data_IF_581094546936
#
_entry.id   IF_581094546936
#
_cell.length_a   1.000
_cell.length_b   1.000
_cell.length_c   1.000
_cell.angle_alpha   90.00
_cell.angle_beta   90.00
_cell.angle_gamma   90.00
#
_symmetry.space_group_name_H-M   'P 1'
#
loop_
_entity.id
_entity.type
_entity.pdbx_description
1 polymer ?
#
# COMPACT_ATOMS: atom_id res chain seq x y z
N UNK A 1 19.09 8.76 -66.24
CA UNK A 1 17.87 8.18 -65.55
C UNK A 1 18.59 7.14 -64.45
N UNK A 2 19.07 7.72 -62.96
CA UNK A 2 19.91 6.78 -62.01
C UNK A 2 19.04 6.16 -60.92
N UNK A 3 19.24 4.83 -60.96
CA UNK A 3 18.03 4.38 -60.49
C UNK A 3 18.82 3.79 -59.15
N UNK A 4 18.00 4.32 -57.91
CA UNK A 4 18.87 4.33 -56.23
C UNK A 4 18.03 3.13 -55.70
N UNK A 5 19.18 2.02 -55.59
CA UNK A 5 19.06 0.75 -54.99
C UNK A 5 18.60 1.17 -53.90
N UNK A 6 17.95 0.78 -52.73
CA UNK A 6 17.26 0.67 -51.57
C UNK A 6 17.60 -0.70 -51.23
N UNK A 7 18.54 -0.51 -50.37
CA UNK A 7 18.63 -1.56 -49.65
C UNK A 7 17.95 -1.53 -47.53
N UNK A 8 17.08 -2.48 -47.69
CA UNK A 8 15.94 -1.97 -46.75
C UNK A 8 16.61 -3.01 -45.65
N UNK A 9 16.74 -2.67 -44.20
CA UNK A 9 17.33 -3.38 -43.37
C UNK A 9 16.23 -4.49 -42.80
N UNK A 10 16.43 -5.56 -42.22
CA UNK A 10 15.84 -6.36 -41.64
C UNK A 10 14.91 -5.83 -40.16
N UNK A 11 13.29 -6.37 -40.46
CA UNK A 11 12.45 -5.66 -39.47
C UNK A 11 12.75 -6.16 -38.19
N UNK A 12 12.50 -5.12 -37.17
CA UNK A 12 12.00 -4.97 -35.74
C UNK A 12 11.83 -6.72 -35.34
N UNK A 13 12.96 -7.03 -34.48
CA UNK A 13 12.64 -7.38 -33.39
C UNK A 13 11.12 -7.37 -32.69
N UNK A 14 10.44 -8.55 -32.59
CA UNK A 14 9.61 -8.39 -31.63
C UNK A 14 10.03 -8.64 -30.55
N UNK A 15 9.57 -7.77 -29.14
CA UNK A 15 9.58 -7.47 -27.98
C UNK A 15 8.81 -8.89 -27.36
N UNK A 16 9.93 -9.70 -27.04
CA UNK A 16 9.54 -10.62 -26.28
C UNK A 16 8.49 -10.38 -25.10
N UNK A 17 7.47 -10.31 -24.52
CA UNK A 17 6.64 -9.70 -23.39
C UNK A 17 7.21 -10.42 -22.45
N UNK A 18 7.90 -10.12 -21.74
CA UNK A 18 8.68 -11.02 -20.83
C UNK A 18 7.69 -11.58 -19.40
N UNK A 19 7.35 -12.69 -19.67
CA UNK A 19 6.25 -14.20 -18.97
C UNK A 19 7.00 -14.07 -17.45
N UNK A 20 6.09 -12.84 -16.81
CA UNK A 20 6.53 -12.58 -15.32
C UNK A 20 5.29 -13.73 -14.57
N UNK A 21 5.88 -14.71 -14.32
CA UNK A 21 4.80 -15.51 -13.16
C UNK A 21 5.20 -15.23 -11.63
N UNK A 22 3.70 -15.42 -10.79
CA UNK A 22 3.73 -14.96 -9.36
C UNK A 22 3.68 -16.52 -8.83
N UNK A 23 4.47 -16.85 -8.06
CA UNK A 23 4.21 -18.01 -6.88
C UNK A 23 4.45 -17.45 -5.39
N UNK A 24 3.55 -18.48 -4.48
CA UNK A 24 3.34 -18.03 -3.23
C UNK A 24 3.64 -19.51 -2.37
N UNK A 25 4.02 -19.41 -1.26
CA UNK A 25 4.29 -20.48 0.01
C UNK A 25 5.41 -19.84 0.63
N UNK A 26 4.64 -21.01 1.79
CA UNK A 26 6.19 -20.76 3.39
C UNK A 26 7.31 -20.76 2.73
N UNK A 27 8.29 -19.92 3.52
CA UNK A 27 9.38 -20.25 3.27
C UNK A 27 10.14 -21.10 4.13
N UNK A 28 10.73 -22.28 3.05
CA UNK A 28 11.90 -23.03 3.23
C UNK A 28 13.08 -23.14 4.10
N UNK A 29 13.23 -21.84 4.57
CA UNK A 29 13.98 -21.62 5.05
C UNK A 29 14.12 -20.33 5.38
N UNK A 30 14.87 -19.43 6.44
CA UNK A 30 15.17 -18.11 6.23
C UNK A 30 16.37 -17.15 5.72
N UNK A 31 17.17 -17.65 4.53
CA UNK A 31 17.91 -17.53 4.18
C UNK A 31 17.54 -16.03 2.73
N UNK A 32 16.12 -16.18 2.00
CA UNK A 32 15.72 -14.92 2.01
C UNK A 32 16.03 -13.97 2.08
N UNK A 33 15.80 -12.70 1.81
CA UNK A 33 15.50 -11.25 2.12
C UNK A 33 14.09 -10.80 1.42
N UNK A 34 13.26 -10.55 1.74
CA UNK A 34 11.88 -9.34 1.22
C UNK A 34 12.39 -8.40 0.19
N UNK A 35 12.14 -8.21 -0.89
CA UNK A 35 12.65 -7.20 -1.44
C UNK A 35 11.98 -5.97 -1.36
N UNK A 36 11.03 -5.81 -0.88
CA UNK A 36 10.04 -4.69 -0.44
C UNK A 36 10.67 -3.79 0.88
N UNK A 37 10.76 -4.45 2.12
CA UNK A 37 10.94 -3.96 3.30
C UNK A 37 13.23 -4.08 4.07
N UNK A 38 13.61 -5.01 2.37
CA UNK A 38 15.03 -5.93 2.87
C UNK A 38 14.95 -6.19 4.49
N UNK A 39 13.83 -7.06 4.76
CA UNK A 39 14.06 -7.67 6.21
C UNK A 39 14.56 -9.29 5.91
N UNK A 40 14.95 -10.15 6.76
CA UNK A 40 14.89 -11.65 6.37
C UNK A 40 13.44 -12.27 6.36
N UNK A 41 13.05 -12.82 5.72
CA UNK A 41 11.64 -13.94 6.00
C UNK A 41 11.98 -14.90 6.57
N UNK A 42 11.18 -15.09 7.73
CA UNK A 42 11.81 -16.29 8.47
C UNK A 42 11.06 -17.30 8.28
N UNK A 43 11.48 -18.84 8.25
CA UNK A 43 11.18 -19.97 8.02
C UNK A 43 9.92 -20.34 8.19
N UNK A 44 9.10 -20.77 7.94
CA UNK A 44 7.49 -21.24 7.67
C UNK A 44 6.96 -19.72 7.48
N UNK A 45 7.65 -18.75 7.47
CA UNK A 45 6.08 -17.16 7.19
C UNK A 45 5.72 -17.55 5.49
N UNK A 46 4.81 -17.13 5.58
CA UNK A 46 4.32 -16.82 3.86
C UNK A 46 4.46 -15.78 3.25
N UNK A 47 5.08 -15.79 1.94
CA UNK A 47 6.11 -15.43 1.33
C UNK A 47 5.63 -15.11 -0.62
N UNK A 48 5.45 -14.30 -1.20
CA UNK A 48 5.27 -13.86 -2.44
C UNK A 48 7.02 -14.19 -3.35
N UNK A 49 6.67 -14.93 -4.38
CA UNK A 49 7.79 -14.64 -5.14
C UNK A 49 7.34 -14.50 -6.62
N UNK A 50 7.82 -13.25 -6.88
CA UNK A 50 8.16 -12.78 -8.47
C UNK A 50 9.10 -13.77 -8.94
N UNK A 51 8.71 -14.11 -10.07
CA UNK A 51 9.66 -15.03 -11.24
C UNK A 51 9.54 -14.44 -12.40
N UNK A 52 10.73 -13.78 -12.57
CA UNK A 52 11.35 -13.64 -14.00
C UNK A 52 12.62 -13.94 -14.67
N UNK A 53 12.89 -13.97 -15.62
CA UNK A 53 13.85 -14.28 -16.27
C UNK A 53 15.30 -13.49 -16.21
N UNK A 54 16.21 -14.64 -15.66
CA UNK A 54 17.30 -13.69 -15.61
C UNK A 54 18.57 -13.77 -16.91
N UNK A 55 19.64 -13.00 -16.74
CA UNK A 55 20.09 -12.59 -17.59
C UNK A 55 21.28 -14.12 -18.23
N UNK A 56 20.58 -15.27 -17.73
CA UNK A 56 20.99 -16.30 -18.83
C UNK A 56 19.80 -17.22 -19.06
N UNK A 57 19.39 -18.84 -19.40
CA UNK A 57 18.93 -19.76 -19.53
C UNK A 57 17.95 -20.28 -18.03
N UNK A 58 18.01 -19.36 -17.15
CA UNK A 58 17.76 -19.47 -15.68
C UNK A 58 16.70 -18.55 -14.89
N UNK A 59 15.65 -18.91 -14.44
CA UNK A 59 14.49 -18.12 -13.69
C UNK A 59 15.23 -17.38 -12.56
N UNK A 60 15.26 -15.99 -11.84
CA UNK A 60 15.68 -15.36 -10.82
C UNK A 60 13.95 -15.05 -9.78
N UNK A 61 13.61 -16.10 -8.71
CA UNK A 61 12.73 -15.39 -8.16
C UNK A 61 12.87 -14.38 -6.83
N UNK A 62 12.04 -13.11 -7.28
CA UNK A 62 12.03 -12.28 -5.81
C UNK A 62 11.41 -12.86 -4.88
N UNK A 63 11.68 -12.55 -3.69
CA UNK A 63 11.06 -12.93 -2.56
C UNK A 63 10.32 -11.77 -1.53
N UNK A 64 9.10 -11.73 -1.03
CA UNK A 64 8.84 -10.93 -0.76
C UNK A 64 7.86 -11.16 0.73
N UNK A 65 7.46 -10.70 1.88
CA UNK A 65 6.40 -11.08 2.95
C UNK A 65 5.51 -10.48 1.81
N UNK A 66 4.19 -11.44 2.34
CA UNK A 66 2.68 -11.00 1.45
C UNK A 66 2.34 -9.53 1.79
N UNK A 67 2.73 -8.91 3.00
CA UNK A 67 1.71 -7.46 3.10
C UNK A 67 3.05 -6.21 2.33
N UNK A 68 4.52 -7.27 2.29
CA UNK A 68 5.29 -6.06 1.22
C UNK A 68 5.17 -6.42 -0.42
N UNK A 69 3.74 -7.25 -0.75
CA UNK A 69 4.09 -7.32 -1.93
C UNK A 69 2.86 -6.24 -2.66
N UNK A 70 2.86 -5.37 -3.34
CA UNK A 70 1.81 -4.34 -3.85
C UNK A 70 1.41 -6.32 -5.10
N UNK A 71 -0.36 -5.17 -5.74
CA UNK A 71 -0.53 -6.27 -6.34
C UNK A 71 -0.04 -6.43 -7.73
N UNK A 72 0.04 -7.51 -7.99
CA UNK A 72 1.24 -7.58 -9.47
C UNK A 72 -0.18 -7.06 -10.59
N UNK A 73 0.15 -6.24 -11.40
CA UNK A 73 -0.85 -6.01 -12.50
C UNK A 73 -1.25 -6.83 -13.56
N UNK A 74 -0.27 -8.01 -13.77
CA UNK A 74 -0.38 -9.01 -14.74
C UNK A 74 -0.98 -10.03 -13.68
N UNK A 75 -1.56 -10.21 -12.77
CA UNK A 75 -1.78 -11.16 -11.38
C UNK A 75 -3.15 -11.49 -12.09
N UNK A 76 -4.22 -11.88 -12.86
CA UNK A 76 -5.44 -11.30 -12.88
C UNK A 76 -6.66 -13.21 -11.99
N UNK A 77 -5.93 -13.81 -12.01
CA UNK A 77 -6.43 -15.04 -11.05
C UNK A 77 -5.32 -15.45 -10.10
N UNK A 78 -6.12 -16.20 -9.09
CA UNK A 78 -5.70 -16.83 -8.02
C UNK A 78 -4.90 -17.79 -8.70
N UNK A 79 -5.66 -18.54 -9.13
CA UNK A 79 -4.90 -19.74 -10.57
C UNK A 79 -4.06 -19.43 -11.38
N UNK A 80 -3.57 -18.13 -11.35
CA UNK A 80 -1.72 -18.10 -12.35
C UNK A 80 -1.09 -18.20 -10.88
N UNK A 81 -1.29 -18.01 -9.84
CA UNK A 81 -0.25 -18.04 -8.32
C UNK A 81 0.18 -19.84 -8.27
N UNK A 82 0.82 -19.56 -8.47
CA UNK A 82 1.72 -21.03 -8.48
C UNK A 82 1.97 -21.09 -7.13
N UNK A 83 1.67 -22.79 -6.52
CA UNK A 83 1.71 -23.05 -5.12
C UNK A 83 0.76 -22.66 -4.22
N UNK A 84 -0.83 -21.97 -4.85
CA UNK A 84 -1.57 -21.50 -4.17
C UNK A 84 -2.77 -22.83 -3.72
N UNK A 85 -2.89 -24.02 -4.49
CA UNK A 85 -3.12 -24.78 -4.24
C UNK A 85 -3.00 -25.77 -2.99
N UNK A 86 -1.83 -25.83 -2.73
CA UNK A 86 -0.86 -26.57 -1.98
C UNK A 86 -0.75 -25.83 -0.49
N UNK A 87 -1.74 -24.49 -0.29
CA UNK A 87 -1.32 -24.06 1.23
C UNK A 87 -2.61 -24.83 1.75
N UNK A 88 -2.48 -24.53 3.50
CA UNK A 88 -3.55 -24.61 4.32
C UNK A 88 -4.59 -23.90 4.48
N UNK A 89 -5.79 -24.14 4.94
CA UNK A 89 -6.87 -23.72 4.72
C UNK A 89 -6.63 -22.02 5.41
N UNK A 90 -5.74 -21.77 6.09
CA UNK A 90 -5.25 -20.53 7.06
C UNK A 90 -4.29 -19.17 6.09
N UNK A 91 -3.93 -20.20 5.65
CA UNK A 91 -2.95 -19.08 4.74
C UNK A 91 -3.42 -19.19 3.00
N UNK A 92 -4.58 -19.87 2.95
CA UNK A 92 -5.16 -19.73 1.56
C UNK A 92 -6.27 -18.49 1.95
N UNK A 93 -6.90 -18.64 2.95
CA UNK A 93 -7.60 -17.00 3.78
C UNK A 93 -6.88 -15.91 3.48
N UNK A 94 -5.61 -16.00 4.20
CA UNK A 94 -4.48 -14.51 4.24
C UNK A 94 -4.57 -14.38 2.08
N UNK A 95 -3.99 -14.97 1.68
CA UNK A 95 -3.44 -15.02 -0.40
C UNK A 95 -4.95 -14.96 -0.56
N UNK A 96 -5.97 -15.44 -0.30
CA UNK A 96 -7.27 -14.91 -1.02
C UNK A 96 -7.38 -13.24 -0.69
N UNK A 97 -7.65 -13.30 0.80
CA UNK A 97 -7.46 -11.51 1.48
C UNK A 97 -6.75 -10.69 0.62
N UNK A 98 -5.27 -10.89 0.42
CA UNK A 98 -4.20 -10.43 -0.18
C UNK A 98 -4.68 -10.27 -1.51
N UNK A 99 -4.81 -11.16 -2.39
CA UNK A 99 -4.82 -11.05 -3.31
C UNK A 99 -6.29 -10.07 -3.97
N UNK A 100 -7.51 -10.55 -3.07
CA UNK A 100 -8.69 -9.29 -3.64
C UNK A 100 -8.78 -7.94 -2.41
N UNK A 101 -7.42 -7.73 -2.01
CA UNK A 101 -7.46 -6.49 -1.19
C UNK A 101 -6.49 -5.92 -2.28
N UNK A 102 -5.91 -6.59 -3.21
CA UNK A 102 -4.77 -6.31 -4.37
C UNK A 102 -5.82 -6.00 -5.70
N UNK A 103 -6.69 -6.66 -6.13
CA UNK A 103 -6.78 -6.52 -7.42
C UNK A 103 -8.16 -5.58 -7.47
N UNK A 104 -8.68 -5.52 -6.51
CA UNK A 104 -10.35 -4.56 -6.44
C UNK A 104 -9.41 -3.18 -5.81
N UNK A 105 -9.40 -2.22 -6.98
CA UNK A 105 -9.16 -1.04 -6.58
C UNK A 105 -10.49 -0.58 -5.57
N UNK A 106 -9.42 -0.52 -4.25
CA UNK A 106 -10.25 -0.37 -2.78
C UNK A 106 -11.42 0.20 -3.24
N UNK A 107 -12.70 -1.13 -3.21
CA UNK A 107 -14.27 -0.19 -3.83
C UNK A 107 -13.96 0.88 -3.73
N UNK A 108 -13.84 1.98 -4.62
CA UNK A 108 -13.99 3.19 -4.50
C UNK A 108 -15.16 3.65 -4.00
N UNK A 109 -15.29 3.87 -2.50
CA UNK A 109 -16.41 4.07 -2.28
C UNK A 109 -17.36 5.55 -2.73
N UNK A 110 -18.37 5.31 -2.88
CA UNK A 110 -19.29 6.28 -3.67
C UNK A 110 -19.12 7.43 -2.11
N UNK A 111 -19.10 8.94 -2.74
CA UNK A 111 -19.58 10.07 -1.85
C UNK A 111 -20.77 9.54 -0.72
N UNK A 112 -21.33 9.34 -1.66
CA UNK A 112 -22.70 8.79 -0.69
C UNK A 112 -22.29 8.10 0.66
N UNK A 113 -21.24 6.51 0.73
CA UNK A 113 -21.27 5.94 1.46
C UNK A 113 -20.32 6.53 2.35
N UNK A 114 -19.51 7.04 1.95
CA UNK A 114 -18.58 8.04 2.76
C UNK A 114 -19.04 8.83 3.57
N UNK A 115 -19.72 9.87 3.16
CA UNK A 115 -20.18 10.87 3.65
C UNK A 115 -21.61 10.36 4.97
N UNK A 116 -22.24 9.04 4.87
CA UNK A 116 -23.34 8.39 5.16
C UNK A 116 -22.33 7.92 6.53
N UNK A 117 -20.96 7.57 6.57
CA UNK A 117 -20.50 7.12 7.72
C UNK A 117 -19.49 8.46 8.44
N UNK A 118 -19.86 9.59 7.65
CA UNK A 118 -18.92 10.88 8.23
C UNK A 118 -20.20 11.37 8.99
N UNK A 119 -21.09 11.46 8.83
CA UNK A 119 -22.23 11.99 9.62
C UNK A 119 -22.70 11.50 11.07
N UNK A 120 -21.94 9.85 11.48
CA UNK A 120 -22.36 9.07 12.43
C UNK A 120 -21.77 10.02 13.25
N UNK A 121 -22.48 9.35 14.45
CA UNK A 121 -22.66 10.14 15.89
C UNK A 121 -21.74 8.58 17.35
N UNK A 122 -20.99 8.59 17.29
CA UNK A 122 -19.88 7.88 17.82
C UNK A 122 -20.73 7.72 19.26
N UNK A 123 -20.95 8.51 19.92
CA UNK A 123 -21.12 8.56 21.31
C UNK A 123 -23.07 8.18 21.51
N UNK A 124 -23.71 8.66 20.61
CA UNK A 124 -25.29 8.35 20.46
C UNK A 124 -25.56 6.45 20.30
N UNK A 125 -24.16 5.77 20.04
CA UNK A 125 -24.66 4.54 19.19
C UNK A 125 -24.62 3.72 20.24
N UNK A 126 -25.28 2.43 19.80
CA UNK A 126 -25.47 1.22 20.82
C UNK A 126 -24.34 0.27 20.27
N UNK A 127 -23.50 -0.64 21.37
CA UNK A 127 -22.76 -1.71 20.85
C UNK A 127 -23.50 -2.19 19.74
N UNK A 128 -24.61 -2.65 19.49
CA UNK A 128 -25.10 -3.46 18.58
C UNK A 128 -24.75 -2.35 17.02
N UNK A 129 -24.97 -1.40 16.92
CA UNK A 129 -24.25 -0.41 16.18
C UNK A 129 -23.41 -0.21 15.77
N UNK A 130 -22.44 -0.06 16.86
CA UNK A 130 -20.91 0.15 16.47
C UNK A 130 -20.66 -0.99 15.72
N UNK A 131 -20.57 -2.44 16.37
CA UNK A 131 -20.23 -4.03 15.37
C UNK A 131 -20.86 -3.59 14.72
N UNK A 132 -22.12 -3.43 13.92
CA UNK A 132 -22.40 -2.94 12.41
C UNK A 132 -21.37 -2.35 11.81
N UNK A 133 -21.47 -0.99 11.64
CA UNK A 133 -20.86 -0.17 11.21
C UNK A 133 -18.95 -0.68 11.02
N UNK A 134 -18.11 -1.11 11.82
CA UNK A 134 -17.20 -1.61 12.54
C UNK A 134 -16.87 -2.68 11.33
N UNK A 135 -17.74 -3.45 11.42
CA UNK A 135 -17.50 -5.35 10.22
C UNK A 135 -17.97 -4.23 8.74
N UNK A 136 -18.93 -3.15 8.34
CA UNK A 136 -19.52 -2.75 7.26
C UNK A 136 -18.00 -2.14 7.01
N UNK A 137 -16.74 -1.64 7.32
CA UNK A 137 -15.57 -1.34 7.43
C UNK A 137 -14.45 -1.77 7.00
N UNK A 138 -14.72 -3.25 7.13
CA UNK A 138 -14.06 -4.25 7.52
C UNK A 138 -12.84 -4.11 8.93
N UNK A 139 -13.08 -3.56 9.46
CA UNK A 139 -12.73 -3.10 11.18
C UNK A 139 -13.23 -4.44 11.95
N UNK A 140 -12.45 -4.72 13.08
CA UNK A 140 -12.64 -5.68 13.52
C UNK A 140 -13.72 -4.91 15.02
N UNK A 141 -14.78 -5.85 15.38
CA UNK A 141 -15.55 -5.70 16.31
C UNK A 141 -15.69 -5.83 17.52
N UNK A 142 -14.48 -6.45 17.49
CA UNK A 142 -14.24 -6.79 19.49
C UNK A 142 -14.18 -5.41 20.66
N UNK A 143 -14.33 -6.14 21.73
CA UNK A 143 -13.71 -5.36 22.45
C UNK A 143 -14.86 -4.81 23.54
N UNK A 144 -14.78 -4.06 24.71
CA UNK A 144 -15.47 -3.09 25.31
C UNK A 144 -16.65 -2.31 24.44
N UNK A 145 -17.32 -1.68 25.12
CA UNK A 145 -17.80 -0.41 24.29
C UNK A 145 -17.37 0.73 24.16
N UNK A 146 -16.43 0.63 25.02
CA UNK A 146 -15.99 2.02 24.94
C UNK A 146 -14.59 2.16 24.14
N UNK A 147 -14.07 0.77 24.04
CA UNK A 147 -12.91 0.08 22.47
C UNK A 147 -13.59 0.59 21.24
N UNK A 148 -14.99 0.06 21.38
CA UNK A 148 -15.67 -0.26 20.12
C UNK A 148 -16.19 1.50 19.84
N UNK A 149 -16.51 2.10 20.44
CA UNK A 149 -16.64 3.70 20.55
C UNK A 149 -15.46 4.30 19.80
N UNK A 150 -14.70 4.27 20.63
CA UNK A 150 -13.34 4.83 19.63
C UNK A 150 -12.48 4.26 18.38
N UNK A 151 -12.82 3.51 18.14
CA UNK A 151 -13.04 2.37 16.64
C UNK A 151 -13.40 3.07 15.88
N UNK A 152 -15.13 3.82 16.22
CA UNK A 152 -15.93 4.35 15.31
C UNK A 152 -15.42 5.31 15.35
N UNK A 153 -15.39 6.39 16.13
CA UNK A 153 -14.35 7.79 16.31
C UNK A 153 -13.58 8.00 15.40
N UNK A 154 -12.77 6.97 15.34
CA UNK A 154 -11.56 7.08 14.25
C UNK A 154 -12.26 7.20 12.89
N UNK A 155 -12.62 5.92 12.29
CA UNK A 155 -13.70 5.58 11.25
C UNK A 155 -14.32 6.77 10.36
N UNK A 156 -14.89 7.59 11.91
CA UNK A 156 -16.20 9.01 11.32
C UNK A 156 -14.93 9.93 10.86
N UNK A 157 -13.78 10.18 11.58
CA UNK A 157 -12.69 11.04 11.47
C UNK A 157 -11.86 11.17 10.37
N UNK A 158 -11.96 9.58 9.77
CA UNK A 158 -11.20 9.01 8.40
C UNK A 158 -12.41 9.35 7.53
N UNK A 159 -13.22 9.26 7.28
CA UNK A 159 -14.35 9.34 6.45
C UNK A 159 -14.87 10.80 5.89
N UNK A 160 -15.17 11.73 7.51
CA UNK A 160 -14.96 13.20 7.36
C UNK A 160 -14.38 13.87 6.27
N UNK A 161 -13.23 13.08 6.68
CA UNK A 161 -11.33 13.62 6.11
C UNK A 161 -11.78 13.24 4.04
N UNK A 162 -11.90 12.05 4.08
CA UNK A 162 -11.86 10.95 2.76
C UNK A 162 -13.41 12.52 2.03
N UNK A 163 -14.46 12.34 2.63
CA UNK A 163 -15.25 13.05 1.69
C UNK A 163 -15.15 14.45 1.85
N UNK A 164 -14.17 15.18 2.24
CA UNK A 164 -13.36 16.39 1.99
C UNK A 164 -12.69 16.20 0.73
N UNK A 165 -11.56 15.26 0.85
CA UNK A 165 -10.04 15.45 0.05
C UNK A 165 -10.76 14.48 -1.98
N UNK A 166 -12.22 14.16 -1.60
CA UNK A 166 -12.83 13.39 -3.19
C UNK A 166 -13.59 14.45 -3.42
N UNK A 167 -13.56 15.97 -2.81
CA UNK A 167 -14.69 16.91 -3.69
C UNK A 167 -12.83 17.65 -4.55
N UNK A 168 -11.74 17.25 -4.18
CA UNK A 168 -10.56 17.96 -4.58
C UNK A 168 -10.31 16.90 -6.34
N UNK A 169 -9.76 18.02 -6.93
CA UNK A 169 -9.17 17.32 -8.13
C UNK A 169 -7.26 16.95 -7.74
N UNK A 170 -7.13 16.27 -9.00
CA UNK A 170 -5.37 16.11 -8.24
C UNK A 170 -4.55 16.93 -8.38
N UNK A 171 -4.66 18.44 -9.25
CA UNK A 171 -4.10 19.65 -8.74
C UNK A 171 -4.10 19.90 -7.32
N UNK A 172 -5.04 19.94 -6.80
CA UNK A 172 -5.96 20.57 -5.35
C UNK A 172 -5.14 19.81 -4.47
N UNK A 173 -5.26 18.05 -4.54
CA UNK A 173 -4.81 17.39 -3.22
C UNK A 173 -3.38 17.76 -3.69
N UNK A 174 -2.30 17.34 -4.96
CA UNK A 174 -0.77 17.55 -4.64
C UNK A 174 -0.38 19.29 -4.02
N UNK A 175 -1.40 20.23 -4.13
CA UNK A 175 -0.92 21.42 -3.34
C UNK A 175 -1.15 21.07 -2.14
N UNK A 176 -2.01 20.52 -1.36
CA UNK A 176 -2.14 20.35 0.35
C UNK A 176 -0.92 19.55 0.53
N UNK A 177 -0.60 18.49 -0.51
CA UNK A 177 0.47 17.67 0.06
C UNK A 177 1.73 18.56 0.01
N UNK A 178 2.05 19.18 -1.04
CA UNK A 178 3.16 20.40 -1.12
C UNK A 178 3.52 20.90 0.03
N UNK A 179 2.43 21.67 0.65
CA UNK A 179 1.83 22.31 1.97
C UNK A 179 2.16 21.97 3.23
N UNK A 180 2.49 20.48 3.04
CA UNK A 180 3.12 19.62 4.32
C UNK A 180 4.13 18.85 3.91
N UNK A 181 5.09 19.25 2.96
CA UNK A 181 6.28 17.93 2.46
C UNK A 181 5.73 16.88 2.49
N UNK A 182 4.89 16.00 2.27
CA UNK A 182 4.67 15.40 1.69
C UNK A 182 4.78 14.77 -0.15
N UNK A 183 4.48 13.65 0.31
CA UNK A 183 4.77 12.78 -1.49
C UNK A 183 4.04 12.92 -2.35
N UNK A 184 3.95 13.51 -3.63
CA UNK A 184 3.28 14.11 -4.50
C UNK A 184 2.53 13.26 -5.57
N UNK A 185 3.12 12.18 -5.43
CA UNK A 185 3.65 11.03 -7.04
C UNK A 185 2.22 9.41 -6.18
N UNK A 186 2.07 9.31 -7.66
CA UNK A 186 0.49 8.18 -7.49
C UNK A 186 -0.95 8.88 -8.62
N UNK A 187 -1.43 7.79 -8.03
CA UNK A 187 -2.73 8.26 -9.13
C UNK A 187 -3.71 8.66 -8.12
N UNK A 188 -4.97 9.37 -8.03
CA UNK A 188 -5.55 10.47 -7.59
C UNK A 188 -5.92 9.94 -6.10
N UNK A 189 -5.93 8.47 -6.23
CA UNK A 189 -6.31 7.61 -4.57
C UNK A 189 -5.27 7.68 -3.88
N UNK A 190 -4.27 7.69 -4.41
CA UNK A 190 -3.27 7.36 -3.12
C UNK A 190 -2.90 8.76 -2.32
N UNK A 191 -2.45 9.89 -3.40
CA UNK A 191 -2.71 11.33 -3.23
C UNK A 191 -3.86 11.78 -1.87
N UNK A 192 -5.20 11.42 -2.13
CA UNK A 192 -6.57 11.82 -1.33
C UNK A 192 -5.68 10.49 0.13
N UNK A 193 -5.59 9.43 0.09
CA UNK A 193 -5.27 8.34 0.90
C UNK A 193 -4.39 9.10 2.02
N UNK A 194 -3.12 9.88 1.36
CA UNK A 194 -2.33 10.93 1.83
C UNK A 194 -2.62 12.03 2.91
N UNK A 195 -3.40 12.60 2.07
CA UNK A 195 -4.49 13.63 2.54
C UNK A 195 -4.77 13.40 4.01
N UNK A 196 -5.53 12.02 3.80
CA UNK A 196 -6.52 12.15 4.77
C UNK A 196 -5.86 11.08 6.02
N UNK A 197 -4.81 10.83 5.69
CA UNK A 197 -3.31 10.23 6.51
C UNK A 197 -3.23 11.48 7.41
N UNK A 198 -3.07 12.42 6.54
CA UNK A 198 -2.13 13.51 7.25
C UNK A 198 -3.32 14.75 7.78
N UNK A 199 -4.50 14.53 7.42
CA UNK A 199 -5.18 15.73 8.33
C UNK A 199 -5.90 14.92 9.23
N UNK A 200 -5.78 13.48 9.88
CA UNK A 200 -6.44 12.65 10.64
C UNK A 200 -5.56 12.33 11.87
N UNK A 201 -3.81 12.71 11.43
CA UNK A 201 -3.01 12.01 12.31
C UNK A 201 -1.55 13.09 12.30
N UNK A 202 -1.95 13.91 11.09
CA UNK A 202 -0.37 14.99 11.17
C UNK A 202 0.06 14.60 9.81
N UNK A 203 1.22 15.83 9.52
CA UNK A 203 2.19 15.40 8.62
C UNK A 203 3.08 14.90 8.75
N UNK A 204 3.44 13.48 8.27
CA UNK A 204 4.81 12.63 8.27
C UNK A 204 6.07 13.80 7.99
N UNK A 205 7.12 13.75 9.31
CA UNK A 205 8.43 14.65 8.95
C UNK A 205 9.39 13.77 8.40
N UNK A 206 9.81 15.15 7.79
CA UNK A 206 11.17 14.58 7.04
C UNK A 206 11.91 13.35 8.08
N UNK A 207 12.77 12.19 7.39
CA UNK A 207 13.58 11.49 8.12
C UNK A 207 14.67 12.14 8.72
N UNK A 208 14.53 11.57 10.50
CA UNK A 208 15.11 12.46 11.43
C UNK A 208 16.50 11.91 11.49
N UNK A 209 16.99 11.32 10.82
CA UNK A 209 18.18 10.62 10.26
C UNK A 209 19.25 11.18 9.11
N UNK A 210 18.21 11.25 7.96
CA UNK A 210 19.16 11.87 6.80
C UNK A 210 18.37 13.30 6.30
N UNK A 211 17.30 13.92 7.00
CA UNK A 211 16.88 15.49 6.62
C UNK A 211 16.24 15.57 5.32
N UNK A 212 16.63 14.14 4.47
CA UNK A 212 16.06 14.14 3.13
C UNK A 212 14.46 13.61 2.67
N UNK A 213 14.82 12.28 3.39
CA UNK A 213 14.26 11.32 2.95
C UNK A 213 12.40 11.55 3.59
N UNK A 214 11.38 11.68 2.81
CA UNK A 214 9.98 11.37 3.37
C UNK A 214 10.09 9.94 3.78
N UNK A 215 9.12 9.86 4.86
CA UNK A 215 9.32 8.89 5.54
C UNK A 215 7.85 7.96 5.18
N UNK A 216 7.96 6.59 4.74
CA UNK A 216 6.79 5.69 4.89
C UNK A 216 6.59 4.74 6.35
N UNK A 217 4.83 4.97 6.35
CA UNK A 217 4.57 4.02 7.21
C UNK A 217 3.19 3.44 7.04
N UNK A 218 3.56 1.77 7.81
CA UNK A 218 2.67 0.58 7.49
C UNK A 218 1.76 0.68 8.86
N UNK A 219 0.52 0.76 8.90
CA UNK A 219 -0.22 0.65 10.35
C UNK A 219 -0.27 -0.84 10.29
N UNK A 220 -0.36 -1.06 11.64
CA UNK A 220 -0.85 -2.54 12.28
C UNK A 220 -2.24 -2.58 12.04
N UNK A 221 -2.92 -1.87 11.77
CA UNK A 221 -4.55 -1.84 11.99
C UNK A 221 -4.91 -0.80 11.10
N UNK A 222 -6.17 -0.64 10.82
CA UNK A 222 -6.98 0.07 10.15
C UNK A 222 -7.47 0.85 11.11
N UNK A 223 -7.45 1.17 12.30
CA UNK A 223 -7.72 1.55 13.39
C UNK A 223 -7.48 1.44 15.20
N UNK A 224 -7.07 2.34 15.99
CA UNK A 224 -6.36 2.08 16.89
C UNK A 224 -5.26 1.97 17.01
N UNK A 225 -4.08 2.81 15.63
CA UNK A 225 -2.79 2.85 15.77
C UNK A 225 -2.53 4.55 15.79
N UNK A 226 -3.19 5.15 15.93
CA UNK A 226 -2.98 6.64 16.97
C UNK A 226 -1.94 7.63 15.56
N UNK A 227 -1.78 7.03 14.54
CA UNK A 227 -0.21 7.35 13.58
C UNK A 227 0.63 7.24 13.89
N UNK A 228 0.42 5.81 14.40
CA UNK A 228 1.79 5.31 14.48
C UNK A 228 1.98 3.95 14.20
N UNK A 229 3.13 2.94 13.79
CA UNK A 229 3.74 2.21 12.89
C UNK A 229 5.04 2.07 12.41
N UNK A 230 5.24 0.84 11.77
CA UNK A 230 6.57 1.09 10.99
C UNK A 230 6.55 1.54 10.09
N UNK A 231 7.34 2.86 10.78
CA UNK A 231 8.16 3.91 9.75
C UNK A 231 9.20 3.21 9.32
N UNK A 232 9.74 3.90 8.02
CA UNK A 232 11.02 3.70 7.16
C UNK A 232 11.16 4.28 6.18
N UNK A 233 12.56 4.92 6.38
CA UNK A 233 13.23 5.56 5.27
C UNK A 233 13.72 5.24 4.37
N UNK A 234 12.95 5.52 2.54
CA UNK A 234 13.31 4.90 1.76
C UNK A 234 14.44 5.62 0.97
N UNK A 235 14.96 6.39 1.55
CA UNK A 235 16.25 7.38 1.07
C UNK A 235 15.47 8.48 0.02
N UNK A 236 16.69 9.06 -0.64
CA UNK A 236 16.33 10.45 -1.35
C UNK A 236 17.53 10.55 -2.80
N UNK A 237 16.78 11.33 -3.43
CA UNK A 237 17.71 11.95 -4.61
C UNK A 237 18.21 13.29 -3.91
N UNK A 238 19.25 13.61 -4.16
CA UNK A 238 20.06 14.74 -3.87
C UNK A 238 20.83 15.02 -5.01
N UNK A 239 20.12 15.98 -6.23
CA UNK A 239 20.15 16.08 -7.57
C UNK A 239 20.25 14.68 -8.22
N UNK A 240 21.57 13.89 -8.67
CA UNK A 240 21.53 13.30 -9.58
C UNK A 240 22.39 11.65 -8.33
N UNK A 241 22.26 11.66 -7.16
CA UNK A 241 22.95 10.73 -6.12
C UNK A 241 22.05 10.89 -5.49
N UNK A 242 21.47 9.17 -5.37
CA UNK A 242 20.49 8.73 -4.36
C UNK A 242 21.34 8.12 -3.22
N UNK A 243 20.52 8.94 -2.04
CA UNK A 243 21.20 9.11 -1.11
C UNK A 243 20.40 7.65 -0.19
N UNK A 244 20.71 6.96 0.63
CA UNK A 244 20.43 5.73 1.01
C UNK A 244 20.50 6.17 2.52
N UNK A 245 19.41 5.32 3.57
CA UNK A 245 19.02 5.80 4.47
C UNK A 245 18.44 4.45 4.65
N UNK A 246 18.61 4.13 6.05
CA UNK A 246 17.81 2.37 6.76
C UNK A 246 17.44 3.30 7.91
N UNK A 247 16.70 4.46 8.00
CA UNK A 247 15.80 4.48 9.31
C UNK A 247 14.89 3.84 9.23
N UNK A 248 14.36 3.16 10.33
CA UNK A 248 13.21 2.39 11.04
C UNK A 248 13.01 3.18 12.42
N UNK A 249 11.50 3.12 12.73
CA UNK A 249 10.69 3.78 13.54
C UNK A 249 9.61 2.90 14.26
N UNK A 250 8.75 2.56 15.31
CA UNK A 250 7.77 2.67 15.56
C UNK A 250 7.13 3.91 15.40
N UNK A 251 7.58 4.73 16.40
CA UNK A 251 7.13 5.86 16.50
C UNK A 251 7.79 6.88 16.23
N UNK A 252 6.99 7.74 15.57
CA UNK A 252 7.25 9.13 14.70
C UNK A 252 6.51 10.60 15.67
N UNK A 253 7.27 11.65 15.37
CA UNK A 253 6.52 12.48 16.28
C UNK A 253 5.91 13.25 14.83
N UNK A 254 4.95 13.47 14.60
CA UNK A 254 3.95 14.13 13.58
C UNK A 254 4.03 15.35 13.63
N UNK A 255 3.95 16.54 12.23
CA UNK A 255 3.63 17.87 12.01
C UNK A 255 2.02 18.29 12.32
N UNK A 256 1.76 19.85 12.49
CA UNK A 256 0.83 19.94 12.18
C UNK A 256 0.41 20.11 10.78
N UNK A 257 -0.90 19.69 10.49
CA UNK A 257 -1.64 19.34 9.16
C UNK A 257 -1.81 20.64 8.72
N UNK A 258 -1.67 20.96 7.58
CA UNK A 258 -1.73 22.53 7.26
C UNK A 258 -2.88 22.56 6.16
N UNK A 259 -3.92 23.37 5.80
CA UNK A 259 -4.62 23.39 4.67
C UNK A 259 -4.07 24.59 3.79
N UNK A 260 -3.73 24.51 2.58
CA UNK A 260 -3.42 25.68 2.09
C UNK A 260 -5.11 26.74 1.64
#
# INVERSE_FOLDING_TARGET
VAARTATASPASSSRAVVMTSYQVGPAASNRASCKGCKAKIDKGALRVGTVTPGPGDYDVTSWRHLECQKHPKNLTSLDELAGFSGLDAVDKAKVEAWFNNSGVGAKKRSADEVESVAQLNPKKMKAAEMKKTLKANGIDATGSKDELQGKVQETVKRAAAEAHYMKMTVPQLKAVLEANTQLKGGAKQELLDRCVDGKVYGALPRCPQCGGGVLRVVYPSQTGHGGQGKFSCPGYYDDDHFVRCNFKAEHVERLPWVEP
#
